data_IF_928874731436
#
_entry.id   IF_928874731436
#
_cell.length_a   1.000
_cell.length_b   1.000
_cell.length_c   1.000
_cell.angle_alpha   90.00
_cell.angle_beta   90.00
_cell.angle_gamma   90.00
#
_symmetry.space_group_name_H-M   'P 1'
#
loop_
_entity.id
_entity.type
_entity.pdbx_description
1 polymer ?
#
# COMPACT_ATOMS: atom_id res chain seq x y z
N UNK A 1 53.58 12.16 35.02
CA UNK A 1 52.96 12.51 34.16
C UNK A 1 52.17 11.16 33.58
N UNK A 2 50.79 11.40 34.34
CA UNK A 2 49.96 10.24 33.86
C UNK A 2 48.84 10.64 32.95
N UNK A 3 48.78 10.27 31.97
CA UNK A 3 47.84 10.46 30.44
C UNK A 3 46.61 9.42 31.09
N UNK A 4 46.25 9.96 31.49
CA UNK A 4 44.67 9.71 31.13
C UNK A 4 43.69 9.88 30.00
N UNK A 5 43.85 8.61 29.40
CA UNK A 5 43.11 8.48 27.98
C UNK A 5 41.53 8.19 28.41
N UNK A 6 40.43 9.51 28.24
CA UNK A 6 39.26 9.18 28.54
C UNK A 6 38.89 8.67 26.70
N UNK A 7 38.72 7.32 26.90
CA UNK A 7 37.83 6.88 25.75
C UNK A 7 36.30 7.23 25.41
N UNK A 8 35.97 8.55 24.75
CA UNK A 8 34.83 8.97 24.44
C UNK A 8 34.22 8.17 23.66
N UNK A 9 33.39 6.88 24.22
CA UNK A 9 32.67 5.85 23.23
C UNK A 9 31.68 7.10 22.63
N UNK A 10 31.53 7.44 22.06
CA UNK A 10 30.54 8.18 20.99
C UNK A 10 29.82 7.00 20.31
N UNK A 11 28.59 5.94 21.11
CA UNK A 11 27.40 5.64 20.70
C UNK A 11 27.14 6.51 19.98
N UNK A 12 27.47 6.44 18.59
CA UNK A 12 26.06 6.33 17.28
C UNK A 12 25.01 5.43 17.29
N UNK A 13 24.24 6.16 17.99
CA UNK A 13 22.89 5.51 17.52
C UNK A 13 22.25 5.42 16.52
N UNK A 14 22.41 4.25 15.58
CA UNK A 14 21.95 3.77 14.39
C UNK A 14 20.51 4.40 15.31
N UNK A 15 19.89 5.48 14.71
CA UNK A 15 18.31 5.09 14.79
C UNK A 15 17.52 4.49 13.52
N UNK A 16 16.84 3.50 13.71
CA UNK A 16 16.54 2.58 12.63
C UNK A 16 15.57 4.10 12.35
N UNK A 17 15.29 3.77 10.84
CA UNK A 17 13.96 4.50 10.69
C UNK A 17 12.85 4.18 10.55
N UNK A 18 11.67 4.87 10.94
CA UNK A 18 10.56 4.80 11.42
C UNK A 18 9.06 3.62 10.28
N UNK A 19 9.79 2.60 10.57
CA UNK A 19 8.74 1.52 9.82
C UNK A 19 6.61 2.07 10.31
N UNK A 20 6.35 2.77 9.32
CA UNK A 20 5.08 3.21 9.65
C UNK A 20 4.12 1.86 9.66
N UNK A 21 4.57 1.09 8.05
CA UNK A 21 3.60 0.60 7.97
C UNK A 21 4.34 -0.70 7.18
N UNK A 22 4.00 -1.78 7.19
CA UNK A 22 4.87 -2.97 6.85
C UNK A 22 3.88 -4.65 6.59
N UNK A 23 3.43 -4.99 5.62
CA UNK A 23 3.01 -6.12 5.41
C UNK A 23 3.38 -7.04 4.37
N UNK A 24 3.43 -8.31 4.60
CA UNK A 24 4.19 -9.07 3.71
C UNK A 24 3.67 -10.39 3.54
N UNK A 25 1.77 -10.24 4.30
CA UNK A 25 1.55 -11.74 3.61
C UNK A 25 1.59 -13.24 4.12
N UNK A 26 2.22 -13.42 5.72
CA UNK A 26 3.09 -14.62 6.02
C UNK A 26 1.88 -15.76 5.84
N UNK A 27 0.48 -15.51 5.97
CA UNK A 27 -0.19 -16.48 5.88
C UNK A 27 -1.52 -16.39 5.39
N UNK A 28 -2.90 -17.06 4.79
CA UNK A 28 -3.42 -16.83 4.44
C UNK A 28 -4.77 -15.84 5.27
N UNK A 29 -4.66 -15.66 6.99
CA UNK A 29 -5.13 -15.02 8.02
C UNK A 29 -4.69 -13.92 8.00
N UNK A 30 -3.50 -13.61 7.12
CA UNK A 30 -3.18 -12.36 6.99
C UNK A 30 -4.34 -11.26 6.37
N UNK A 31 -5.19 -11.37 5.39
CA UNK A 31 -6.54 -10.67 5.06
C UNK A 31 -7.12 -10.20 6.57
N UNK A 32 -7.44 -11.18 7.60
CA UNK A 32 -7.89 -10.25 8.80
C UNK A 32 -7.58 -9.27 9.24
N UNK A 33 -6.29 -8.48 8.93
CA UNK A 33 -5.72 -7.27 9.23
C UNK A 33 -6.54 -6.36 8.28
N UNK A 34 -7.38 -6.77 7.26
CA UNK A 34 -7.65 -6.01 6.17
C UNK A 34 -9.30 -5.69 5.96
N UNK A 35 -9.60 -4.63 6.16
CA UNK A 35 -10.87 -4.27 5.90
C UNK A 35 -11.44 -3.98 4.87
N UNK A 36 -12.25 -5.49 4.00
CA UNK A 36 -13.16 -4.93 2.86
C UNK A 36 -14.51 -4.04 2.85
N UNK A 37 -14.32 -2.81 1.94
CA UNK A 37 -15.61 -2.36 1.56
C UNK A 37 -16.85 -2.86 1.66
N UNK A 38 -17.67 -1.91 1.88
CA UNK A 38 -19.43 -2.86 1.73
C UNK A 38 -19.68 -1.79 0.76
N UNK A 39 -19.04 -0.63 0.15
CA UNK A 39 -20.07 0.31 -0.58
C UNK A 39 -20.13 -0.24 -2.05
N UNK A 40 -20.76 -0.01 -2.51
CA UNK A 40 -21.64 -0.61 -4.07
C UNK A 40 -21.83 -2.44 -3.45
N UNK A 41 -22.23 -2.81 -2.57
CA UNK A 41 -22.88 -4.35 -1.94
C UNK A 41 -21.48 -5.06 -2.24
N UNK A 42 -22.77 -6.01 -3.30
CA UNK A 42 -22.16 -7.34 -4.19
C UNK A 42 -21.47 -7.30 -5.52
N UNK A 43 -21.49 -5.38 -5.74
CA UNK A 43 -20.01 -5.66 -6.66
C UNK A 43 -19.15 -5.66 -6.58
N UNK A 44 -18.88 -5.82 -5.29
CA UNK A 44 -17.23 -5.57 -4.80
C UNK A 44 -17.08 -7.00 -5.25
N UNK A 45 -15.82 -6.69 -5.23
CA UNK A 45 -14.40 -7.99 -5.76
C UNK A 45 -14.04 -8.14 -4.44
N UNK A 46 -13.80 -9.93 -4.30
CA UNK A 46 -13.75 -10.25 -2.96
C UNK A 46 -12.21 -10.62 -3.15
N UNK A 47 -11.46 -10.51 -2.79
CA UNK A 47 -9.85 -10.70 -2.21
C UNK A 47 -9.62 -12.05 -1.19
N UNK A 48 -8.49 -12.56 -1.78
CA UNK A 48 -7.70 -13.30 -1.16
C UNK A 48 -6.33 -13.46 -0.56
N UNK A 49 -5.68 -13.99 -0.35
CA UNK A 49 -4.02 -14.00 -0.05
C UNK A 49 -3.96 -15.74 -0.80
N UNK A 50 -3.31 -15.27 -1.58
CA UNK A 50 -2.67 -16.47 -2.44
C UNK A 50 -1.31 -15.87 -2.96
N UNK A 51 -0.70 -17.04 -3.98
CA UNK A 51 0.80 -16.52 -4.20
C UNK A 51 0.68 -16.50 -5.58
N UNK A 52 -0.56 -16.73 -6.26
CA UNK A 52 -0.80 -16.18 -7.62
C UNK A 52 -0.17 -17.53 -8.77
N UNK A 53 0.19 -17.41 -9.80
CA UNK A 53 0.60 -18.40 -11.01
C UNK A 53 1.84 -18.21 -10.84
N UNK A 54 2.22 -19.49 -10.57
CA UNK A 54 4.13 -19.80 -10.71
C UNK A 54 5.11 -18.88 -9.78
N UNK A 55 4.37 -19.57 -8.50
CA UNK A 55 5.33 -18.51 -7.36
C UNK A 55 7.24 -19.38 -7.24
N UNK A 56 7.99 -18.10 -7.26
CA UNK A 56 8.95 -18.80 -7.40
C UNK A 56 8.97 -19.35 -5.69
N UNK A 57 8.56 -18.84 -4.60
CA UNK A 57 8.41 -19.14 -3.01
C UNK A 57 6.57 -19.16 -3.13
N UNK A 58 6.07 -20.45 -2.80
CA UNK A 58 4.46 -20.45 -2.43
C UNK A 58 4.01 -20.07 -0.98
N UNK A 59 5.41 -19.65 -0.38
CA UNK A 59 4.67 -19.20 1.26
C UNK A 59 5.56 -17.86 0.94
N UNK A 60 6.47 -17.14 0.63
CA UNK A 60 6.94 -15.71 0.76
C UNK A 60 6.78 -14.70 -0.97
N UNK A 61 6.18 -15.64 -1.51
CA UNK A 61 4.71 -14.84 -2.77
C UNK A 61 3.48 -14.53 -2.43
N UNK A 62 3.14 -15.30 -1.25
CA UNK A 62 1.83 -14.65 -0.98
C UNK A 62 1.52 -13.49 -0.90
N UNK A 63 0.32 -13.11 -1.22
CA UNK A 63 -0.54 -11.58 -1.69
C UNK A 63 -1.44 -11.36 -1.94
N UNK A 64 -1.93 -9.84 -1.61
CA UNK A 64 -3.51 -9.74 -1.63
C UNK A 64 -3.72 -9.89 -3.02
N UNK A 65 -4.60 -10.56 -3.66
CA UNK A 65 -5.43 -10.84 -5.15
C UNK A 65 -6.86 -11.04 -4.88
N UNK A 66 -6.78 -10.08 -6.54
CA UNK A 66 -8.35 -10.21 -6.68
C UNK A 66 -8.81 -11.35 -7.13
N UNK A 67 -10.06 -11.79 -7.36
CA UNK A 67 -10.39 -12.92 -7.89
C UNK A 67 -11.43 -12.98 -9.04
N UNK A 68 -12.23 -11.86 -9.38
CA UNK A 68 -13.00 -11.49 -10.02
C UNK A 68 -13.21 -10.66 -11.37
N UNK A 69 -13.27 -11.20 -12.46
CA UNK A 69 -13.55 -10.34 -13.45
C UNK A 69 -14.40 -9.03 -13.16
N UNK A 70 -14.06 -7.76 -13.98
CA UNK A 70 -15.21 -6.62 -14.41
C UNK A 70 -15.82 -6.03 -12.59
N UNK A 71 -14.64 -6.67 -11.71
CA UNK A 71 -15.14 -6.02 -10.51
C UNK A 71 -14.76 -4.46 -9.76
N UNK A 72 -15.41 -3.91 -8.68
CA UNK A 72 -14.39 -3.10 -8.36
C UNK A 72 -14.07 -3.59 -7.14
N UNK A 73 -12.82 -2.99 -6.81
CA UNK A 73 -12.35 -3.65 -5.39
C UNK A 73 -11.82 -2.64 -4.18
N UNK A 74 -12.31 -2.40 -2.93
CA UNK A 74 -11.73 -1.79 -2.21
C UNK A 74 -11.92 -2.64 -0.85
N UNK A 75 -10.24 -2.40 -0.26
CA UNK A 75 -10.14 -2.85 1.12
C UNK A 75 -8.47 -1.87 1.61
N UNK A 76 -8.81 -1.99 3.13
CA UNK A 76 -7.83 -1.25 3.42
C UNK A 76 -7.49 -2.20 4.93
N UNK A 77 -6.32 -0.97 5.56
CA UNK A 77 -5.79 -1.46 6.18
C UNK A 77 -5.27 -0.32 7.20
N UNK A 78 -5.99 -0.38 8.64
CA UNK A 78 -5.28 0.88 9.60
C UNK A 78 -4.18 0.52 9.95
N UNK A 79 -3.16 1.71 9.35
CA UNK A 79 -1.76 1.79 10.09
C UNK A 79 -1.87 2.31 11.60
N UNK A 80 -1.07 1.48 12.77
CA UNK A 80 -1.22 1.50 14.09
C UNK A 80 -1.52 2.73 14.59
N UNK A 81 -0.38 3.66 14.36
CA UNK A 81 -0.93 5.40 14.76
C UNK A 81 -0.83 5.62 13.63
N UNK A 82 -1.48 7.19 13.70
CA UNK A 82 -1.39 8.54 12.38
C UNK A 82 -0.29 8.64 12.81
N UNK A 83 0.20 9.43 11.11
CA UNK A 83 1.56 10.13 11.32
C UNK A 83 1.47 10.87 10.42
N UNK A 84 2.48 11.85 10.50
CA UNK A 84 2.87 13.14 9.55
C UNK A 84 4.05 13.13 9.04
N UNK A 85 4.32 13.20 7.32
CA UNK A 85 5.78 13.52 7.13
C UNK A 85 6.21 14.75 6.59
N UNK A 86 5.49 15.60 7.92
CA UNK A 86 6.14 17.10 7.56
C UNK A 86 7.84 17.20 7.96
N UNK A 87 8.23 17.71 7.01
CA UNK A 87 9.58 18.01 7.40
C UNK A 87 10.60 16.68 7.20
N UNK A 88 9.85 15.74 6.66
CA UNK A 88 10.50 14.17 7.16
C UNK A 88 10.48 13.51 5.33
N UNK A 89 11.31 12.77 4.85
CA UNK A 89 11.12 11.80 3.32
C UNK A 89 9.69 10.78 4.07
N UNK A 90 8.90 10.85 3.10
CA UNK A 90 8.04 9.46 2.53
C UNK A 90 8.26 8.92 1.94
N UNK A 91 8.70 7.39 2.41
CA UNK A 91 8.75 6.42 1.04
C UNK A 91 7.31 5.13 1.23
N UNK A 92 6.86 5.15 0.28
CA UNK A 92 5.62 4.62 -0.28
C UNK A 92 6.31 3.56 -0.79
N UNK A 93 6.30 2.36 -0.84
CA UNK A 93 6.91 0.81 -1.53
C UNK A 93 5.81 -0.12 -1.76
N UNK A 94 5.20 -0.52 -2.88
CA UNK A 94 5.02 -2.09 -2.63
C UNK A 94 5.39 -2.76 -4.34
N UNK A 95 5.01 -3.67 -3.96
CA UNK A 95 5.11 -4.66 -5.50
C UNK A 95 3.60 -4.84 -6.27
N UNK A 96 3.75 -5.25 -7.25
CA UNK A 96 2.46 -5.50 -8.05
C UNK A 96 3.06 -7.04 -9.20
N UNK A 97 2.18 -7.97 -9.26
CA UNK A 97 2.30 -9.20 -9.71
C UNK A 97 0.88 -9.46 -10.98
N UNK A 98 1.09 -9.23 -11.92
CA UNK A 98 -0.44 -9.25 -13.23
C UNK A 98 -0.43 -10.94 -13.38
N UNK A 99 -1.17 -11.62 -12.18
CA UNK A 99 -1.08 -13.14 -13.12
C UNK A 99 -1.70 -13.68 -14.15
N UNK A 100 -2.36 -12.40 -14.98
CA UNK A 100 -2.74 -12.79 -16.20
C UNK A 100 -2.17 -11.37 -16.75
N UNK A 101 -2.57 -11.52 -18.61
CA UNK A 101 -2.86 -10.02 -19.06
C UNK A 101 -3.57 -9.74 -19.26
N UNK A 102 -3.83 -7.97 -18.45
CA UNK A 102 -4.38 -7.33 -18.05
C UNK A 102 -4.77 -6.49 -19.39
N UNK A 103 -6.10 -6.34 -19.44
CA UNK A 103 -6.62 -5.71 -20.94
C UNK A 103 -7.13 -4.11 -20.12
N UNK A 104 -7.74 -3.91 -19.31
CA UNK A 104 -7.89 -2.87 -18.09
C UNK A 104 -8.35 -3.11 -16.71
N UNK A 105 -7.35 -2.04 -16.24
CA UNK A 105 -7.53 -2.74 -14.34
C UNK A 105 -6.43 -1.32 -13.66
N UNK A 106 -6.57 -0.76 -12.57
CA UNK A 106 -5.83 -0.42 -11.97
C UNK A 106 -5.42 -0.72 -11.00
N UNK A 107 -3.78 -1.71 -10.87
CA UNK A 107 -3.35 -1.59 -9.55
C UNK A 107 -2.21 -0.75 -8.75
N UNK A 108 -2.85 0.68 -8.32
CA UNK A 108 -2.36 1.69 -7.12
C UNK A 108 -2.55 1.77 -6.31
N UNK A 109 -2.32 2.24 -4.95
CA UNK A 109 -2.34 2.27 -3.65
C UNK A 109 -3.07 3.75 -3.49
N UNK A 110 -3.46 3.94 -2.55
CA UNK A 110 -4.01 5.56 -1.69
C UNK A 110 -3.86 5.68 0.01
N UNK A 111 -2.79 6.65 0.33
CA UNK A 111 -3.09 6.32 1.20
C UNK A 111 -4.09 7.42 2.33
N UNK A 112 -4.52 7.28 2.67
CA UNK A 112 -6.04 7.69 3.37
C UNK A 112 -5.54 8.92 4.65
N UNK A 113 -6.74 9.39 4.70
CA UNK A 113 -6.69 10.04 6.14
C UNK A 113 -6.93 9.38 7.02
N UNK A 114 -6.57 9.70 8.24
CA UNK A 114 -7.00 8.67 9.95
C UNK A 114 -8.09 9.02 10.16
N UNK A 115 -9.16 9.80 9.42
CA UNK A 115 -10.62 10.27 9.70
C UNK A 115 -11.71 9.64 8.84
N UNK A 116 -11.01 8.65 7.59
CA UNK A 116 -11.37 7.66 6.96
C UNK A 116 -12.18 5.86 7.09
N UNK A 117 -13.37 5.81 7.05
CA UNK A 117 -13.77 4.81 7.59
C UNK A 117 -13.53 3.40 6.44
N UNK A 118 -12.39 2.73 6.79
CA UNK A 118 -12.49 1.43 5.42
C UNK A 118 -13.58 0.94 4.84
N UNK A 119 -14.61 1.11 5.77
CA UNK A 119 -15.77 -0.02 5.58
C UNK A 119 -16.72 0.69 4.33
N UNK A 120 -16.27 2.33 4.13
CA UNK A 120 -17.04 3.14 3.45
C UNK A 120 -16.11 3.62 1.83
N UNK A 121 -14.94 2.93 1.76
CA UNK A 121 -13.37 3.06 1.30
C UNK A 121 -14.16 2.65 -0.75
N UNK A 122 -14.20 3.72 -1.38
CA UNK A 122 -14.31 3.49 -2.97
C UNK A 122 -14.08 4.61 -3.76
N UNK A 123 -13.85 4.39 -5.04
CA UNK A 123 -13.21 5.46 -6.24
C UNK A 123 -13.32 6.91 -5.69
N UNK A 124 -14.11 7.64 -5.38
CA UNK A 124 -14.06 8.82 -4.86
C UNK A 124 -13.70 9.12 -3.32
N UNK A 125 -12.94 8.04 -2.80
CA UNK A 125 -12.66 8.74 -0.99
C UNK A 125 -11.35 9.60 -1.72
N UNK A 126 -12.04 10.38 -0.37
CA UNK A 126 -10.66 11.43 -0.51
C UNK A 126 -9.43 11.06 0.13
N UNK A 127 -8.20 10.62 -0.55
CA UNK A 127 -6.77 10.14 -0.02
C UNK A 127 -5.76 11.91 -0.24
N UNK A 128 -4.75 11.09 0.17
CA UNK A 128 -3.71 12.19 0.15
C UNK A 128 -2.54 12.00 -0.73
N UNK A 129 -1.99 10.58 -1.29
CA UNK A 129 -1.54 10.31 -2.25
C UNK A 129 -2.02 9.19 -3.06
N UNK A 130 -2.21 8.80 -4.16
CA UNK A 130 -2.47 7.68 -4.83
C UNK A 130 -1.36 7.64 -5.94
N UNK A 131 -0.56 5.94 -5.76
CA UNK A 131 0.84 5.60 -6.68
C UNK A 131 0.33 4.64 -7.11
N UNK A 132 0.68 4.01 -8.16
CA UNK A 132 1.17 2.99 -8.77
C UNK A 132 0.40 2.72 -10.26
N UNK A 133 0.96 1.29 -10.84
CA UNK A 133 0.60 1.28 -12.00
C UNK A 133 -1.05 1.06 -12.57
N UNK A 134 -1.10 1.86 -13.86
CA UNK A 134 -2.67 1.71 -14.16
C UNK A 134 -2.07 1.35 -16.04
N UNK A 135 -3.15 -0.10 -16.07
CA UNK A 135 -3.33 -0.44 -17.79
C UNK A 135 -5.03 0.12 -17.95
N UNK A 136 -4.64 0.43 -19.02
CA UNK A 136 -6.25 0.10 -19.61
C UNK A 136 -5.78 0.77 -21.17
N UNK A 137 -6.26 -0.77 -22.12
CA UNK A 137 -5.87 -0.95 -23.42
C UNK A 137 -4.35 -0.44 -23.88
N UNK A 138 -4.42 0.01 -24.98
CA UNK A 138 -2.37 0.50 -25.96
C UNK A 138 -3.08 1.65 -25.20
N UNK A 139 -3.63 2.85 -24.84
CA UNK A 139 -3.26 3.80 -24.43
C UNK A 139 -3.39 4.42 -23.34
N UNK A 140 -3.63 3.59 -22.27
CA UNK A 140 -3.09 4.11 -20.75
C UNK A 140 -2.63 3.14 -20.24
N UNK A 141 -0.67 2.96 -20.21
CA UNK A 141 0.41 2.26 -19.22
C UNK A 141 0.77 3.40 -18.80
N UNK A 142 0.31 3.54 -17.80
CA UNK A 142 1.22 4.54 -16.61
C UNK A 142 1.19 4.67 -15.37
N UNK A 143 2.26 4.71 -13.90
CA UNK A 143 2.33 5.27 -13.26
C UNK A 143 1.88 6.29 -12.83
N UNK A 144 0.90 6.26 -11.86
CA UNK A 144 -0.13 7.23 -11.24
C UNK A 144 1.12 7.79 -10.35
N UNK A 145 1.11 9.16 -9.82
CA UNK A 145 1.41 10.03 -8.77
C UNK A 145 0.46 11.03 -9.05
N UNK A 146 -0.29 11.05 -7.73
CA UNK A 146 -1.23 11.97 -8.01
C UNK A 146 -1.17 12.38 -6.20
N UNK A 147 -1.07 13.65 -6.12
CA UNK A 147 -1.30 14.66 -4.72
C UNK A 147 -2.58 15.13 -4.40
N UNK A 148 -3.28 15.06 -3.56
CA UNK A 148 -4.46 15.79 -3.03
C UNK A 148 -3.96 17.09 -2.22
N UNK A 149 -4.05 18.58 -2.89
CA UNK A 149 -3.41 19.46 -2.46
C UNK A 149 -5.16 20.68 -2.37
N UNK A 150 -5.50 21.49 -1.47
CA UNK A 150 -6.86 22.51 -1.39
C UNK A 150 -8.21 21.73 -2.03
N UNK A 151 -7.79 20.09 -1.54
CA UNK A 151 -9.22 19.31 -2.08
C UNK A 151 -9.21 19.04 -3.83
N UNK A 152 -8.11 19.24 -4.30
CA UNK A 152 -8.01 18.83 -5.45
C UNK A 152 -6.87 17.97 -5.74
N UNK A 153 -6.95 16.95 -6.76
CA UNK A 153 -6.29 15.70 -7.19
C UNK A 153 -5.29 16.18 -8.15
N UNK A 154 -4.11 16.52 -8.05
CA UNK A 154 -2.77 16.73 -9.04
C UNK A 154 -2.05 15.55 -9.58
N UNK A 155 -2.89 15.47 -10.58
CA UNK A 155 -1.46 14.47 -11.40
C UNK A 155 -0.79 15.47 -11.44
N UNK A 156 0.91 14.38 -12.04
CA UNK A 156 1.92 14.26 -12.77
C UNK A 156 1.96 13.55 -13.94
#
# INVERSE_FOLDING_TARGET
MILVLICFLLSYRVSGEKVWFSETFPDEKSIDGWIQSTFNGDKQGEFKIEAGKSPVNPIEDLGLKTTQDARFYGIARKISEPFSNRDKTLVLQFTVKFDKTVTCGGAYIKLLGSDIDPKTFHGETPYKIMFGPDICGMATKRIHVIFNYKGQNHLI
#
